data_IF_703452483071
#
_entry.id   IF_703452483071
#
_cell.length_a   1.000
_cell.length_b   1.000
_cell.length_c   1.000
_cell.angle_alpha   90.00
_cell.angle_beta   90.00
_cell.angle_gamma   90.00
#
_symmetry.space_group_name_H-M   'P 1'
#
loop_
_entity.id
_entity.type
_entity.pdbx_description
1 polymer ?
#
# COMPACT_ATOMS: atom_id res chain seq x y z
N UNK A 1 -5.27 -1.75 7.68
CA UNK A 1 -4.90 -1.31 9.02
C UNK A 1 -4.98 -0.26 9.68
N UNK A 2 -5.06 -0.16 11.34
CA UNK A 2 -5.68 1.36 11.90
C UNK A 2 -4.38 2.65 11.10
N UNK A 3 -3.02 1.61 11.72
CA UNK A 3 -1.67 3.26 10.74
C UNK A 3 -1.30 2.32 9.88
N UNK A 4 -1.38 1.97 8.62
CA UNK A 4 -0.41 1.93 7.59
C UNK A 4 1.42 2.23 7.66
N UNK A 5 1.29 3.49 8.37
CA UNK A 5 2.86 3.56 8.36
C UNK A 5 3.49 3.68 9.50
N UNK A 6 3.09 3.06 10.80
CA UNK A 6 3.11 2.50 11.76
C UNK A 6 4.18 1.12 11.63
N UNK A 7 3.66 0.26 10.82
CA UNK A 7 4.37 -1.13 10.44
C UNK A 7 5.43 -0.61 9.22
N UNK A 8 5.26 -0.25 8.34
CA UNK A 8 6.47 0.62 7.43
C UNK A 8 8.05 1.48 8.86
N UNK A 9 6.97 2.02 9.60
CA UNK A 9 8.08 2.47 10.85
C UNK A 9 8.63 1.74 11.38
N UNK A 10 7.87 0.29 11.56
CA UNK A 10 8.68 -0.65 12.66
C UNK A 10 9.46 -1.32 11.69
N UNK A 11 8.95 -2.32 10.68
CA UNK A 11 10.23 -2.24 9.96
C UNK A 11 11.60 -1.47 9.46
N UNK A 12 10.98 -0.69 9.54
CA UNK A 12 12.18 0.45 9.39
C UNK A 12 13.33 0.54 10.41
N UNK A 13 12.98 0.35 11.39
CA UNK A 13 13.21 0.05 13.01
C UNK A 13 14.25 -1.19 13.32
N UNK A 14 13.59 -2.06 12.52
CA UNK A 14 14.77 -3.66 12.52
C UNK A 14 15.78 -3.16 11.58
N UNK A 15 15.35 -2.62 10.42
CA UNK A 15 16.24 -2.47 9.24
C UNK A 15 17.77 -1.71 9.94
N UNK A 16 17.52 -0.56 10.84
CA UNK A 16 18.04 0.13 11.66
C UNK A 16 19.29 -0.73 12.42
N UNK A 17 18.37 -1.36 12.78
CA UNK A 17 19.20 -2.23 13.98
C UNK A 17 20.05 -3.33 13.73
N UNK A 18 19.37 -4.13 12.58
CA UNK A 18 19.74 -5.52 11.83
C UNK A 18 20.73 -5.45 10.79
N UNK A 19 20.13 -4.10 9.84
CA UNK A 19 21.22 -4.57 8.45
C UNK A 19 19.78 -4.53 7.49
N UNK A 20 18.69 -5.07 8.02
CA UNK A 20 17.92 -6.21 7.23
C UNK A 20 16.42 -5.53 7.67
N UNK A 21 15.18 -5.47 7.01
CA UNK A 21 15.34 -5.77 5.46
C UNK A 21 15.77 -4.18 4.67
N UNK A 22 16.11 -4.53 3.30
CA UNK A 22 16.34 -3.11 2.60
C UNK A 22 15.35 -2.85 1.62
N UNK A 23 14.15 -3.48 1.74
CA UNK A 23 12.97 -3.10 0.96
C UNK A 23 11.68 -3.31 1.61
N UNK A 24 10.63 -2.71 2.04
CA UNK A 24 9.45 -2.49 2.53
C UNK A 24 8.22 -2.47 1.98
N UNK A 25 7.55 -3.20 1.52
CA UNK A 25 5.93 -2.96 1.09
C UNK A 25 5.22 -2.81 1.83
N UNK A 26 4.64 -1.64 2.14
CA UNK A 26 3.44 -1.03 2.55
C UNK A 26 2.22 -1.53 2.51
N UNK A 27 0.86 -0.90 2.96
CA UNK A 27 -0.23 -0.59 2.87
C UNK A 27 -0.99 0.30 2.71
N UNK A 28 -1.54 0.66 1.11
CA UNK A 28 -2.50 1.71 1.19
C UNK A 28 -3.80 1.62 0.26
N UNK A 29 -4.69 2.20 0.54
CA UNK A 29 -5.87 1.91 -0.17
C UNK A 29 -5.99 2.88 -1.22
N UNK A 30 -5.76 2.69 -2.68
CA UNK A 30 -5.27 3.52 -3.42
C UNK A 30 -6.63 4.20 -4.16
N UNK A 31 -7.86 3.69 -3.68
CA UNK A 31 -9.31 4.50 -3.67
C UNK A 31 -9.24 5.78 -3.07
N UNK A 32 -8.85 6.18 -1.36
CA UNK A 32 -8.72 6.98 -0.94
C UNK A 32 -8.43 8.29 -1.61
N UNK A 33 -8.82 9.29 -1.19
CA UNK A 33 -8.61 10.71 -2.02
C UNK A 33 -6.98 10.97 -1.60
N UNK A 34 -6.80 11.15 0.08
CA UNK A 34 -5.51 10.76 0.91
C UNK A 34 -4.25 10.23 0.56
N UNK A 35 -4.36 8.92 -0.42
CA UNK A 35 -3.60 8.26 -0.55
C UNK A 35 -2.60 8.64 -0.92
N UNK A 36 -2.22 9.67 -1.73
CA UNK A 36 -0.77 10.72 -1.39
C UNK A 36 -0.14 11.23 -0.46
N UNK A 37 -1.00 11.71 0.44
CA UNK A 37 -0.46 11.94 1.84
C UNK A 37 0.40 10.94 2.56
N UNK A 38 -0.66 9.76 2.36
CA UNK A 38 -0.41 8.46 3.16
C UNK A 38 0.84 8.39 2.35
N UNK A 39 1.63 8.31 1.54
CA UNK A 39 2.54 7.56 0.71
C UNK A 39 3.60 8.38 0.60
N UNK A 40 3.40 10.10 0.88
CA UNK A 40 4.48 10.56 1.18
C UNK A 40 4.60 10.22 2.69
N UNK A 41 3.92 9.93 3.83
CA UNK A 41 4.29 9.62 5.16
C UNK A 41 4.95 8.13 4.95
N UNK A 42 4.97 7.18 4.30
CA UNK A 42 5.78 6.08 4.07
C UNK A 42 7.13 6.58 3.29
N UNK A 43 7.44 7.06 2.54
CA UNK A 43 8.72 8.06 2.11
C UNK A 43 9.55 8.61 2.86
N UNK A 44 9.23 8.74 4.03
CA UNK A 44 9.90 9.43 5.26
C UNK A 44 11.11 8.36 5.91
N UNK A 45 10.79 6.67 4.82
CA UNK A 45 11.08 5.70 5.50
C UNK A 45 12.31 4.88 4.73
N UNK A 46 13.78 4.98 4.66
CA UNK A 46 14.53 4.76 3.74
C UNK A 46 14.37 3.55 2.43
N UNK A 47 13.59 2.52 2.97
CA UNK A 47 13.51 1.43 2.54
C UNK A 47 12.63 1.32 2.39
N UNK A 48 11.42 2.36 2.40
CA UNK A 48 9.96 2.05 1.52
C UNK A 48 10.42 1.85 0.07
N UNK A 49 9.25 1.16 -0.61
CA UNK A 49 9.80 0.53 -1.95
C UNK A 49 8.06 0.61 -2.72
N UNK A 50 7.28 -0.14 -1.84
CA UNK A 50 5.82 0.08 -3.12
C UNK A 50 5.10 -0.44 -2.06
N UNK A 51 3.67 -0.64 -2.69
CA UNK A 51 2.29 -1.08 -2.12
C UNK A 51 1.84 -2.29 -2.45
N UNK A 52 1.74 -3.15 -1.76
CA UNK A 52 0.81 -4.41 -1.68
C UNK A 52 -0.88 -4.02 -1.43
N UNK A 53 -1.63 -4.59 -2.13
CA UNK A 53 -2.90 -4.50 -1.43
C UNK A 53 -3.75 -5.89 -2.46
N UNK A 54 -4.18 -6.59 -1.78
CA UNK A 54 -5.14 -7.33 -1.82
C UNK A 54 -6.02 -7.38 -2.31
N UNK A 55 -6.80 -7.61 -4.21
CA UNK A 55 -7.36 -7.54 -5.03
C UNK A 55 -8.44 -8.40 -5.15
N UNK A 56 -8.46 -9.33 -4.13
CA UNK A 56 -9.97 -10.63 -4.50
C UNK A 56 -11.49 -10.06 -3.65
N UNK A 57 -12.27 -9.80 -4.89
CA UNK A 57 -13.57 -10.05 -4.99
C UNK A 57 -14.11 -11.29 -4.87
N UNK A 58 -15.25 -11.99 -4.20
CA UNK A 58 -16.17 -12.69 -3.62
C UNK A 58 -17.25 -11.93 -3.12
N UNK A 59 -18.31 -12.58 -3.32
CA UNK A 59 -19.57 -12.35 -2.80
C UNK A 59 -20.06 -12.92 -1.57
N UNK A 60 -19.36 -13.88 -0.95
CA UNK A 60 -19.03 -14.60 0.70
C UNK A 60 -18.37 -13.02 0.94
N UNK A 61 -18.64 -12.52 2.12
CA UNK A 61 -17.81 -11.59 2.64
C UNK A 61 -16.64 -12.24 3.68
N UNK A 62 -16.75 -13.54 3.64
CA UNK A 62 -15.46 -13.83 4.43
C UNK A 62 -14.43 -14.66 3.46
N UNK A 63 -14.13 -14.06 1.71
CA UNK A 63 -13.31 -14.56 1.02
C UNK A 63 -13.19 -13.45 0.02
N UNK A 64 -13.78 -12.31 0.99
CA UNK A 64 -13.19 -10.88 -0.03
C UNK A 64 -12.91 -10.02 0.40
N UNK A 65 -11.56 -9.12 0.21
CA UNK A 65 -10.86 -7.57 0.91
C UNK A 65 -11.28 -6.40 0.39
N UNK A 66 -12.36 -6.58 -0.37
CA UNK A 66 -12.64 -5.40 -1.05
C UNK A 66 -14.04 -5.26 -1.00
N UNK A 67 -14.70 -3.97 -1.07
CA UNK A 67 -16.19 -3.64 -0.62
C UNK A 67 -16.87 -3.93 -2.30
N UNK A 68 -16.66 -4.18 -3.20
CA UNK A 68 -17.26 -4.25 -4.38
C UNK A 68 -16.07 -4.98 -5.54
N UNK A 69 -16.36 -5.29 -6.35
CA UNK A 69 -15.79 -6.02 -7.70
C UNK A 69 -15.40 -4.67 -8.28
N UNK A 70 -14.01 -5.12 -9.27
CA UNK A 70 -13.61 -4.73 -10.48
C UNK A 70 -13.16 -2.81 -9.88
N UNK A 71 -12.61 -2.95 -8.66
CA UNK A 71 -12.24 -1.99 -7.91
C UNK A 71 -11.16 -0.96 -9.03
N UNK A 72 -10.41 -2.14 -9.57
CA UNK A 72 -9.35 -1.26 -10.16
C UNK A 72 -9.57 -0.74 -11.29
N UNK A 73 -10.87 -0.74 -11.81
CA UNK A 73 -11.34 0.17 -13.28
C UNK A 73 -11.91 1.02 -12.58
N UNK A 74 -12.25 0.95 -11.25
CA UNK A 74 -12.91 2.76 -10.71
C UNK A 74 -11.69 4.13 -11.18
N UNK A 75 -12.31 5.17 -11.30
CA UNK A 75 -11.41 6.05 -11.20
C UNK A 75 -10.83 6.63 -10.12
N UNK A 76 -11.21 6.84 -9.25
CA UNK A 76 -10.57 6.87 -7.26
C UNK A 76 -9.98 5.47 -7.21
N UNK A 77 -9.36 4.59 -7.95
CA UNK A 77 -8.34 3.44 -7.33
C UNK A 77 -7.23 4.19 -8.50
N UNK A 78 -8.00 4.32 -9.81
CA UNK A 78 -6.84 4.74 -10.67
C UNK A 78 -5.88 6.01 -10.35
N UNK A 79 -6.62 6.40 -9.68
CA UNK A 79 -6.20 8.09 -9.11
C UNK A 79 -5.13 7.85 -7.98
N UNK A 80 -5.27 7.25 -7.50
CA UNK A 80 -4.39 6.56 -6.54
C UNK A 80 -2.76 5.76 -7.03
N UNK A 81 -3.60 4.81 -8.11
CA UNK A 81 -2.49 3.91 -8.45
C UNK A 81 -1.22 5.00 -9.31
N UNK A 82 -2.24 5.85 -9.59
CA UNK A 82 -0.85 7.33 -10.48
C UNK A 82 -0.14 7.70 -9.88
N UNK A 83 -0.72 7.83 -8.15
CA UNK A 83 0.19 8.22 -7.35
C UNK A 83 1.38 7.34 -6.57
N UNK A 84 1.39 6.39 -7.31
CA UNK A 84 2.80 5.30 -7.00
C UNK A 84 4.01 5.55 -8.01
N UNK A 85 3.34 5.86 -9.43
CA UNK A 85 4.01 5.60 -10.30
C UNK A 85 4.83 7.49 -10.37
N UNK A 86 3.95 8.24 -10.07
CA UNK A 86 4.82 9.92 -9.41
C UNK A 86 5.66 9.46 -8.56
N UNK A 87 5.57 9.17 -7.73
CA UNK A 87 6.85 8.52 -6.99
C UNK A 87 7.58 7.15 -7.25
N UNK A 88 7.76 6.56 -8.42
CA UNK A 88 8.88 5.42 -8.42
C UNK A 88 8.29 4.49 -7.71
N UNK A 89 7.27 4.56 -7.36
CA UNK A 89 6.91 3.11 -6.48
C UNK A 89 6.32 1.83 -7.08
N UNK A 90 6.74 0.70 -6.37
CA UNK A 90 6.07 -0.55 -6.97
C UNK A 90 4.89 -0.64 -6.27
N UNK A 91 4.13 -1.61 -7.24
CA UNK A 91 2.93 -2.13 -6.94
C UNK A 91 3.15 -3.81 -7.05
N UNK A 92 2.33 -4.18 -5.61
CA UNK A 92 2.47 -5.75 -5.47
C UNK A 92 1.17 -6.42 -5.57
N UNK A 93 0.37 -7.19 -6.80
CA UNK A 93 -0.80 -7.41 -6.84
C UNK A 93 -0.98 -8.54 -5.91
N UNK A 94 -1.22 -8.79 -5.12
CA UNK A 94 -2.44 -9.94 -4.44
C UNK A 94 -3.55 -10.36 -4.43
N UNK A 95 -3.60 -11.67 -4.88
CA UNK A 95 -4.97 -12.45 -5.43
C UNK A 95 -4.86 -13.99 -4.34
#
# INVERSE_FOLDING_TARGET
>A
PADPVGETRWLQGIANKRGFPHGIVGYADLSKPDVGDLLDRHMEYPNFRGIRQSMNYHADPAKTYLAQPEVSRTPEWRRGFRELAKRGLSFDLQL
#
